data_IF_811648653524
#
_entry.id   IF_811648653524
#
_cell.length_a   1.000
_cell.length_b   1.000
_cell.length_c   1.000
_cell.angle_alpha   90.00
_cell.angle_beta   90.00
_cell.angle_gamma   90.00
#
_symmetry.space_group_name_H-M   'P 1'
#
loop_
_entity.id
_entity.type
_entity.pdbx_description
1 polymer ?
#
# COMPACT_ATOMS: atom_id res chain seq x y z
N UNK A 1 7.53 33.03 -37.46
CA UNK A 1 6.81 32.46 -37.62
C UNK A 1 6.97 32.39 -35.83
N UNK A 2 6.48 33.27 -34.82
CA UNK A 2 6.41 33.19 -33.87
C UNK A 2 4.90 32.80 -33.29
N UNK A 3 5.32 31.05 -32.27
CA UNK A 3 3.94 30.35 -31.89
C UNK A 3 3.69 31.64 -30.50
N UNK A 4 2.02 31.21 -30.34
CA UNK A 4 1.36 32.13 -29.68
C UNK A 4 1.74 32.20 -28.16
N UNK A 5 2.58 31.18 -27.60
CA UNK A 5 2.78 30.51 -26.40
C UNK A 5 4.09 31.50 -25.98
N UNK A 6 4.94 32.00 -26.95
CA UNK A 6 6.01 32.61 -26.14
C UNK A 6 5.40 34.22 -26.31
N UNK A 7 4.39 34.32 -26.68
CA UNK A 7 3.60 36.20 -26.53
C UNK A 7 3.40 35.95 -24.93
N UNK A 8 2.63 35.08 -24.13
CA UNK A 8 2.34 34.88 -23.05
C UNK A 8 2.96 34.63 -21.67
N UNK A 9 4.09 34.02 -22.14
CA UNK A 9 5.23 33.87 -21.21
C UNK A 9 4.65 32.66 -20.00
N UNK A 10 4.18 32.31 -20.83
CA UNK A 10 3.26 30.53 -19.86
C UNK A 10 4.03 28.99 -20.47
N UNK A 11 5.06 29.09 -19.19
CA UNK A 11 5.80 28.14 -19.31
C UNK A 11 4.78 26.74 -18.69
N UNK A 12 4.52 25.99 -20.18
CA UNK A 12 3.69 24.83 -20.27
C UNK A 12 4.27 23.82 -19.58
N UNK A 13 6.06 24.12 -19.03
CA UNK A 13 6.61 22.89 -18.81
C UNK A 13 6.28 22.39 -17.00
N UNK A 14 6.20 23.89 -16.37
CA UNK A 14 5.69 23.80 -14.95
C UNK A 14 4.24 22.84 -14.70
N UNK A 15 3.70 22.07 -15.62
CA UNK A 15 2.46 21.55 -14.75
C UNK A 15 1.97 19.86 -15.44
N UNK A 16 2.89 19.39 -14.95
CA UNK A 16 3.43 18.34 -14.98
C UNK A 16 4.20 18.19 -13.75
N UNK A 17 4.26 18.28 -12.44
CA UNK A 17 5.06 18.11 -11.29
C UNK A 17 4.07 16.91 -10.95
N UNK A 18 3.98 15.84 -11.33
CA UNK A 18 3.51 14.34 -10.90
C UNK A 18 3.58 14.59 -9.40
N UNK A 19 3.00 15.14 -8.25
CA UNK A 19 3.43 14.97 -7.00
C UNK A 19 2.00 14.88 -6.74
N UNK A 20 1.30 13.71 -6.84
CA UNK A 20 0.59 12.72 -6.30
C UNK A 20 0.85 13.21 -4.78
N UNK A 21 0.15 13.41 -3.80
CA UNK A 21 0.29 13.77 -2.34
C UNK A 21 0.92 13.07 -1.63
N UNK A 22 2.12 12.96 -1.28
CA UNK A 22 2.49 12.58 -0.39
C UNK A 22 1.51 11.63 0.44
N UNK A 23 1.70 10.38 0.73
CA UNK A 23 1.63 9.63 2.01
C UNK A 23 1.82 9.90 3.24
N UNK A 24 1.26 9.79 3.89
CA UNK A 24 1.52 10.28 5.58
C UNK A 24 1.58 9.29 6.51
N UNK A 25 2.12 9.00 7.49
CA UNK A 25 2.24 7.99 8.61
C UNK A 25 1.32 8.51 9.11
N UNK A 26 -0.06 7.32 9.95
CA UNK A 26 -0.88 7.58 11.04
C UNK A 26 0.39 7.29 12.20
N UNK A 27 -0.40 7.87 12.88
CA UNK A 27 0.56 7.88 14.94
C UNK A 27 0.35 6.10 14.86
N UNK A 28 -0.42 4.85 14.20
CA UNK A 28 -0.76 3.56 14.95
C UNK A 28 -0.12 3.00 13.84
N UNK A 29 0.62 3.82 12.37
CA UNK A 29 1.21 3.12 11.49
C UNK A 29 2.53 3.21 12.08
N UNK A 30 3.25 4.35 12.56
CA UNK A 30 4.25 4.26 12.70
C UNK A 30 4.73 3.40 14.03
N UNK A 31 3.77 3.46 15.09
CA UNK A 31 3.90 2.23 16.31
C UNK A 31 3.95 1.53 15.87
N UNK A 32 3.59 0.46 14.31
CA UNK A 32 3.74 -0.49 13.79
C UNK A 32 5.17 -1.10 13.32
N UNK A 33 5.62 -0.04 12.85
CA UNK A 33 6.83 -0.05 11.80
C UNK A 33 7.69 0.17 13.27
N UNK A 34 7.76 0.72 13.92
CA UNK A 34 8.78 0.73 15.19
C UNK A 34 8.76 -0.47 15.75
N UNK A 35 7.48 -1.24 16.52
CA UNK A 35 7.61 -2.62 16.78
C UNK A 35 7.96 -3.89 15.49
N UNK A 36 8.47 -3.42 14.41
CA UNK A 36 8.64 -4.09 13.22
C UNK A 36 10.06 -3.84 12.88
N UNK A 37 10.63 -2.65 13.77
CA UNK A 37 12.29 -2.42 13.41
C UNK A 37 12.18 -1.72 12.26
N UNK A 38 11.43 -1.34 11.27
CA UNK A 38 11.13 -0.40 10.29
C UNK A 38 11.35 1.09 10.84
N UNK A 39 12.04 1.94 10.27
CA UNK A 39 11.85 3.38 9.67
C UNK A 39 10.74 3.81 9.38
N UNK A 40 10.25 4.78 9.68
CA UNK A 40 9.19 5.88 8.94
C UNK A 40 9.18 5.72 7.43
N UNK A 41 10.78 6.34 7.40
CA UNK A 41 11.17 6.71 5.81
C UNK A 41 11.32 5.33 4.78
N UNK A 42 11.48 3.90 5.54
CA UNK A 42 10.95 2.82 4.51
C UNK A 42 9.45 2.75 4.79
N UNK A 43 8.78 2.82 5.54
CA UNK A 43 7.19 2.45 5.20
C UNK A 43 6.36 3.83 4.07
N UNK A 44 7.12 4.84 4.17
CA UNK A 44 7.03 5.66 3.45
C UNK A 44 6.96 5.96 2.01
N UNK A 45 8.83 4.92 2.25
CA UNK A 45 9.09 4.77 0.54
C UNK A 45 8.30 3.33 -0.17
N UNK A 46 7.71 2.61 1.18
CA UNK A 46 6.34 1.38 0.36
C UNK A 46 5.18 2.15 -0.28
N UNK A 47 4.86 2.99 0.95
CA UNK A 47 3.75 3.51 0.51
C UNK A 47 3.64 4.89 -0.71
N UNK A 48 4.82 5.33 -1.28
CA UNK A 48 4.76 6.28 -2.97
C UNK A 48 5.47 5.35 -3.74
N UNK A 49 6.14 3.88 -3.22
CA UNK A 49 6.79 3.67 -4.50
C UNK A 49 6.89 2.41 -4.35
N UNK A 50 5.42 1.48 -4.69
CA UNK A 50 5.56 0.13 -4.27
C UNK A 50 5.82 -0.27 -5.49
N UNK A 51 6.04 -2.04 -5.03
CA UNK A 51 6.56 -2.47 -6.34
C UNK A 51 5.28 -3.21 -6.74
N UNK A 52 4.69 -3.78 -6.09
CA UNK A 52 2.86 -3.86 -6.34
C UNK A 52 1.90 -3.16 -5.50
N UNK A 53 0.83 -3.07 -6.04
CA UNK A 53 -0.25 -2.41 -5.82
C UNK A 53 -1.70 -3.55 -6.17
N UNK A 54 -2.57 -3.82 -5.13
CA UNK A 54 -3.82 -4.23 -5.37
C UNK A 54 -4.84 -3.77 -4.06
N UNK A 55 -6.13 -3.97 -4.51
CA UNK A 55 -7.05 -3.54 -3.54
C UNK A 55 -7.17 -4.00 -2.24
N UNK A 56 -7.40 -3.61 -1.20
CA UNK A 56 -7.66 -4.34 -0.24
C UNK A 56 -9.19 -5.32 -0.11
N UNK A 57 -9.11 -6.30 0.54
CA UNK A 57 -10.16 -7.21 0.08
C UNK A 57 -11.18 -7.11 1.33
N UNK A 58 -10.63 -6.70 2.24
CA UNK A 58 -11.28 -5.96 3.47
C UNK A 58 -11.95 -4.57 3.98
N UNK A 59 -11.24 -3.43 3.46
CA UNK A 59 -12.03 -2.25 3.26
C UNK A 59 -11.96 -1.55 1.98
N UNK A 60 -13.20 -1.46 1.14
CA UNK A 60 -13.39 -0.63 -0.40
C UNK A 60 -12.30 0.46 0.10
N UNK A 61 -12.13 1.10 -0.90
CA UNK A 61 -11.07 2.54 -1.38
C UNK A 61 -10.08 2.31 -0.94
N UNK A 62 -9.57 1.44 0.18
CA UNK A 62 -8.13 1.28 0.27
C UNK A 62 -6.94 0.06 -0.84
N UNK A 63 -6.04 0.42 -0.50
CA UNK A 63 -4.75 -0.07 -1.10
C UNK A 63 -4.25 -1.15 -0.39
N UNK A 64 -3.40 -1.84 -1.05
CA UNK A 64 -1.94 -2.29 -0.26
C UNK A 64 -0.80 -2.03 -1.04
N UNK A 65 -0.09 -1.43 -0.47
CA UNK A 65 0.96 -1.00 -1.56
C UNK A 65 2.59 -1.68 -0.63
N UNK A 66 2.93 -2.66 -1.88
CA UNK A 66 3.88 -3.56 -0.96
C UNK A 66 5.39 -3.37 -1.89
N UNK A 67 6.52 -3.33 -0.91
CA UNK A 67 7.93 -2.92 -1.05
C UNK A 67 8.50 -4.17 -0.32
N UNK A 68 9.46 -5.11 -0.83
CA UNK A 68 10.05 -6.46 -0.39
C UNK A 68 9.28 -6.69 1.00
N UNK A 69 9.87 -6.66 2.40
CA UNK A 69 9.08 -7.21 3.29
C UNK A 69 7.65 -6.65 3.89
N UNK A 70 7.62 -5.24 3.26
CA UNK A 70 6.64 -4.55 4.04
C UNK A 70 5.64 -4.11 3.00
N UNK A 71 3.90 -4.08 3.63
CA UNK A 71 2.93 -4.33 2.84
C UNK A 71 2.42 -2.80 3.88
N UNK A 72 2.01 -2.02 3.22
CA UNK A 72 1.62 -0.57 3.55
C UNK A 72 -0.30 -0.34 3.32
N UNK A 73 -0.87 -0.48 3.94
CA UNK A 73 -2.31 -0.30 3.64
C UNK A 73 -2.39 1.07 3.37
N UNK A 74 -2.95 2.13 2.33
CA UNK A 74 -3.16 3.11 2.00
C UNK A 74 -4.45 3.57 1.95
N UNK A 75 -4.51 4.59 2.25
CA UNK A 75 -5.98 5.82 2.44
C UNK A 75 -5.63 6.92 1.14
N UNK A 76 -6.02 6.60 -0.29
CA UNK A 76 -5.85 7.63 -1.40
C UNK A 76 -6.67 8.75 -1.13
N UNK A 77 -7.83 8.56 -0.69
CA UNK A 77 -8.50 10.21 -0.23
C UNK A 77 -7.88 10.61 0.76
N UNK A 78 -7.25 10.20 1.77
CA UNK A 78 -6.92 10.91 3.22
C UNK A 78 -5.07 11.11 2.38
N UNK A 79 -4.35 10.73 1.93
CA UNK A 79 -2.98 10.40 1.69
C UNK A 79 -2.15 9.95 2.81
N UNK A 80 -2.96 8.94 3.28
CA UNK A 80 -2.73 8.28 4.57
C UNK A 80 -2.61 6.56 4.78
N UNK A 81 -1.44 6.34 5.56
CA UNK A 81 -0.70 5.29 5.59
C UNK A 81 -1.39 4.29 7.11
N UNK A 82 -2.33 3.93 6.73
CA UNK A 82 -3.25 3.33 8.21
C UNK A 82 -2.64 2.47 8.73
N UNK A 83 -2.11 1.21 8.23
CA UNK A 83 -1.73 0.16 9.11
C UNK A 83 -0.47 -0.48 8.12
N UNK A 84 0.41 -1.36 8.89
CA UNK A 84 1.32 -1.61 8.24
C UNK A 84 1.79 -3.18 8.85
N UNK A 85 1.59 -3.88 7.80
CA UNK A 85 2.01 -5.48 8.07
C UNK A 85 3.39 -6.26 7.05
N UNK A 86 4.35 -7.16 7.67
CA UNK A 86 5.14 -7.99 7.16
C UNK A 86 4.70 -8.55 5.91
N UNK A 87 5.06 -8.42 4.89
CA UNK A 87 4.53 -9.67 3.70
C UNK A 87 4.89 -10.88 4.40
N UNK A 88 4.29 -11.74 4.32
CA UNK A 88 4.80 -13.48 4.86
C UNK A 88 4.04 -13.77 3.75
N UNK A 89 5.12 -15.06 3.22
CA UNK A 89 4.15 -16.11 2.58
C UNK A 89 3.42 -17.25 3.45
N UNK A 90 2.36 -17.21 2.39
CA UNK A 90 1.28 -17.92 3.03
C UNK A 90 1.73 -19.55 3.19
N UNK A 91 1.56 -19.57 4.90
CA UNK A 91 1.82 -21.46 4.85
C UNK A 91 0.66 -22.13 5.09
N UNK A 92 0.70 -23.14 4.71
CA UNK A 92 -0.29 -24.22 4.56
C UNK A 92 -0.95 -24.13 6.58
N UNK A 93 -2.29 -24.70 6.65
CA UNK A 93 -2.72 -24.40 7.87
C UNK A 93 -2.46 -25.70 8.62
N UNK A 94 -1.82 -25.36 10.07
CA UNK A 94 -1.06 -26.34 10.73
C UNK A 94 -3.10 -27.12 10.95
N UNK A 95 -2.76 -28.54 11.24
CA UNK A 95 -4.15 -29.31 11.72
C UNK A 95 -4.45 -29.03 12.74
N UNK A 96 -3.68 -28.44 14.05
CA UNK A 96 -4.59 -27.83 15.30
C UNK A 96 -4.55 -26.41 15.11
N UNK A 97 -4.73 -25.64 14.41
CA UNK A 97 -5.49 -24.36 13.68
C UNK A 97 -7.23 -24.72 13.63
N UNK A 98 -7.79 -24.46 13.93
CA UNK A 98 -9.02 -25.03 14.18
C UNK A 98 -10.58 -23.25 14.28
N UNK A 99 -9.71 -22.63 15.00
CA UNK A 99 -10.54 -20.89 14.86
C UNK A 99 -11.32 -20.46 13.44
N UNK A 100 -11.82 -19.54 14.23
CA UNK A 100 -12.92 -18.88 12.96
C UNK A 100 -11.64 -18.53 11.20
N UNK A 101 -10.54 -17.76 11.96
CA UNK A 101 -9.67 -17.28 11.16
C UNK A 101 -9.09 -18.37 9.97
N UNK A 102 -8.75 -19.33 10.65
CA UNK A 102 -8.04 -21.00 10.18
C UNK A 102 -9.62 -21.26 9.33
N UNK A 103 -10.66 -21.45 9.07
CA UNK A 103 -11.71 -22.37 8.56
C UNK A 103 -12.36 -20.73 7.68
N UNK A 104 -12.02 -19.59 7.94
CA UNK A 104 -12.12 -18.21 6.87
C UNK A 104 -11.19 -19.24 5.63
N UNK A 105 -9.68 -19.19 6.06
CA UNK A 105 -8.59 -19.03 5.72
C UNK A 105 -8.80 -20.51 4.36
N UNK A 106 -9.44 -21.81 5.06
CA UNK A 106 -9.46 -22.81 4.51
C UNK A 106 -10.51 -22.97 3.51
N UNK A 107 -11.79 -22.15 3.39
CA UNK A 107 -12.52 -21.86 2.50
C UNK A 107 -11.97 -20.94 1.38
N UNK A 108 -11.31 -19.98 1.87
CA UNK A 108 -10.87 -19.10 0.92
C UNK A 108 -9.86 -20.24 -0.30
N UNK A 109 -8.86 -20.40 0.49
CA UNK A 109 -7.83 -21.85 -0.39
C UNK A 109 -8.64 -22.69 -0.98
N UNK A 110 -9.85 -23.19 -0.52
CA UNK A 110 -10.68 -24.16 -1.41
C UNK A 110 -11.77 -23.56 -2.80
N UNK A 111 -12.17 -22.01 -2.51
CA UNK A 111 -12.66 -21.80 -3.71
C UNK A 111 -11.67 -21.32 -4.86
N UNK A 112 -10.17 -20.99 -4.57
CA UNK A 112 -9.57 -20.43 -5.71
C UNK A 112 -8.63 -22.22 -6.02
N UNK A 113 -9.14 -23.50 -6.15
CA UNK A 113 -8.98 -24.11 -6.84
C UNK A 113 -7.56 -25.14 -6.33
N UNK A 114 -6.81 -24.34 -5.68
CA UNK A 114 -5.40 -24.68 -5.60
C UNK A 114 -5.76 -26.29 -4.81
N UNK A 115 -5.39 -27.38 -5.39
CA UNK A 115 -5.04 -28.42 -4.65
C UNK A 115 -3.19 -28.57 -4.65
#
# INVERSE_FOLDING_TARGET
MTTIAEALGIDWTARLSDESPEYRLTHHAQKQAQAKGWTSQQVLDAANRPHHTYPSGRVPGQYRHVKGDIVAIVDPVQHRVVTVYQDVEETDLRPDQTDRDAQTYAKRHASLGCK
#
